data_IF_227328978889
#
_entry.id   IF_227328978889
#
_cell.length_a   1.000
_cell.length_b   1.000
_cell.length_c   1.000
_cell.angle_alpha   90.00
_cell.angle_beta   90.00
_cell.angle_gamma   90.00
#
_symmetry.space_group_name_H-M   'P 1'
#
loop_
_entity.id
_entity.type
_entity.pdbx_description
1 polymer ?
#
# COMPACT_ATOMS: atom_id res chain seq x y z
N UNK A 1 41.72 10.28 -84.91
CA UNK A 1 43.09 9.67 -84.36
C UNK A 1 42.42 8.87 -82.78
N UNK A 2 42.90 7.32 -82.90
CA UNK A 2 43.27 6.24 -82.15
C UNK A 2 42.45 6.16 -81.05
N UNK A 3 42.10 5.13 -80.14
CA UNK A 3 42.01 3.64 -80.45
C UNK A 3 41.45 3.00 -79.09
N UNK A 4 41.34 1.63 -78.98
CA UNK A 4 41.35 0.18 -78.02
C UNK A 4 40.57 0.49 -76.95
N UNK A 5 39.59 -0.67 -76.79
CA UNK A 5 38.62 -0.45 -75.80
C UNK A 5 40.08 -1.59 -74.87
N UNK A 6 39.65 -1.92 -73.60
CA UNK A 6 40.26 -3.18 -72.43
C UNK A 6 39.41 -3.23 -71.68
N UNK A 7 39.09 -4.30 -71.71
CA UNK A 7 38.35 -5.30 -70.29
C UNK A 7 40.00 -5.23 -69.78
N UNK A 8 39.99 -5.41 -68.78
CA UNK A 8 40.39 -6.06 -66.97
C UNK A 8 39.47 -6.10 -66.06
N UNK A 9 39.39 -7.22 -65.29
CA UNK A 9 39.42 -8.27 -64.72
C UNK A 9 39.57 -7.74 -63.05
N UNK A 10 39.02 -8.39 -61.89
CA UNK A 10 38.60 -8.38 -60.62
C UNK A 10 40.44 -8.13 -59.90
N UNK A 11 40.41 -7.80 -58.87
CA UNK A 11 41.27 -8.40 -57.82
C UNK A 11 41.00 -7.62 -56.34
N UNK A 12 40.34 -8.85 -55.49
CA UNK A 12 40.35 -9.11 -54.28
C UNK A 12 41.25 -8.15 -53.25
N UNK A 13 40.46 -7.74 -52.25
CA UNK A 13 41.47 -6.67 -51.51
C UNK A 13 41.26 -7.21 -50.05
N UNK A 14 41.39 -8.41 -49.42
CA UNK A 14 40.96 -8.74 -47.83
C UNK A 14 41.93 -7.56 -46.97
N UNK A 15 40.54 -7.24 -46.31
CA UNK A 15 41.14 -6.38 -44.96
C UNK A 15 40.56 -7.80 -44.14
N UNK A 16 41.37 -8.06 -43.11
CA UNK A 16 41.01 -9.01 -42.29
C UNK A 16 40.82 -8.04 -40.91
N UNK A 17 39.53 -7.61 -40.74
CA UNK A 17 39.31 -6.80 -39.29
C UNK A 17 39.63 -7.55 -38.19
N UNK A 18 40.82 -7.38 -37.60
CA UNK A 18 40.73 -8.42 -36.17
C UNK A 18 40.06 -7.22 -35.43
N UNK A 19 38.86 -8.38 -34.92
CA UNK A 19 38.20 -6.90 -33.67
C UNK A 19 38.11 -8.30 -32.59
N UNK A 20 38.91 -7.56 -31.66
CA UNK A 20 39.19 -7.82 -30.42
C UNK A 20 37.90 -8.89 -30.03
N UNK A 21 38.24 -9.81 -29.19
CA UNK A 21 37.03 -10.64 -28.85
C UNK A 21 36.85 -10.14 -27.05
N UNK A 22 36.27 -9.10 -26.97
CA UNK A 22 36.08 -8.41 -25.44
C UNK A 22 34.76 -9.57 -24.64
N UNK A 23 35.07 -10.67 -23.98
CA UNK A 23 34.39 -11.22 -23.23
C UNK A 23 34.58 -10.45 -22.45
N UNK A 24 33.16 -9.60 -22.21
CA UNK A 24 32.70 -8.76 -20.81
C UNK A 24 31.42 -10.23 -20.65
N UNK A 25 31.83 -10.95 -19.77
CA UNK A 25 30.71 -12.06 -18.64
C UNK A 25 30.22 -10.78 -17.78
N UNK A 26 29.15 -10.22 -18.35
CA UNK A 26 28.17 -9.53 -17.76
C UNK A 26 27.30 -10.65 -17.37
N UNK A 27 27.29 -11.34 -16.22
CA UNK A 27 26.26 -12.10 -14.98
C UNK A 27 24.96 -11.16 -15.51
N UNK A 28 24.22 -11.05 -16.08
CA UNK A 28 23.10 -10.58 -16.31
C UNK A 28 21.98 -11.80 -15.65
N UNK A 29 21.88 -11.21 -13.88
CA UNK A 29 20.97 -12.42 -13.27
C UNK A 29 19.43 -11.56 -13.39
N UNK A 30 19.46 -12.24 -14.89
CA UNK A 30 17.95 -12.18 -15.49
C UNK A 30 16.79 -12.83 -14.51
N UNK A 31 16.51 -12.30 -13.48
CA UNK A 31 15.26 -12.41 -12.52
C UNK A 31 14.06 -13.03 -13.48
N UNK A 32 13.61 -13.96 -13.38
CA UNK A 32 12.23 -14.28 -14.26
C UNK A 32 11.09 -13.77 -13.72
N UNK A 33 10.03 -13.99 -14.57
CA UNK A 33 8.90 -13.16 -14.05
C UNK A 33 7.90 -13.99 -12.93
N UNK A 34 8.13 -15.28 -12.73
CA UNK A 34 7.55 -16.06 -11.61
C UNK A 34 8.53 -15.69 -10.30
N UNK A 35 9.84 -15.60 -10.07
CA UNK A 35 10.32 -15.15 -9.48
C UNK A 35 10.56 -13.68 -8.75
N UNK A 36 10.25 -12.49 -9.33
CA UNK A 36 9.69 -11.22 -9.01
C UNK A 36 8.52 -11.93 -8.60
N UNK A 37 7.73 -12.18 -8.87
CA UNK A 37 6.25 -12.65 -8.06
C UNK A 37 6.56 -13.19 -6.93
N UNK A 38 6.64 -14.39 -6.88
CA UNK A 38 7.40 -14.95 -5.23
C UNK A 38 8.10 -13.76 -4.37
N UNK A 39 8.35 -13.14 -4.66
CA UNK A 39 9.10 -12.43 -3.98
C UNK A 39 8.48 -10.81 -3.45
N UNK A 40 7.74 -10.51 -4.36
CA UNK A 40 6.24 -9.34 -4.01
C UNK A 40 5.35 -10.30 -3.37
N UNK A 41 5.28 -11.33 -3.26
CA UNK A 41 4.06 -12.06 -2.66
C UNK A 41 4.74 -12.77 -0.86
N UNK A 42 6.07 -12.97 -1.07
CA UNK A 42 6.74 -12.38 0.40
C UNK A 42 7.05 -11.68 1.16
N UNK A 43 6.77 -10.20 0.37
CA UNK A 43 6.71 -9.20 0.87
C UNK A 43 5.67 -8.84 1.18
N UNK A 44 4.12 -9.01 0.56
CA UNK A 44 3.53 -8.84 0.79
C UNK A 44 2.84 -9.41 2.41
N UNK A 45 3.06 -10.95 2.27
CA UNK A 45 2.95 -11.52 3.40
C UNK A 45 3.35 -11.46 4.64
N UNK A 46 4.55 -10.32 4.51
CA UNK A 46 5.56 -10.30 6.03
C UNK A 46 4.69 -8.83 6.25
N UNK A 47 4.55 -8.27 5.57
CA UNK A 47 3.85 -6.70 5.71
C UNK A 47 2.35 -6.16 6.10
N UNK A 48 1.55 -8.10 5.84
CA UNK A 48 0.21 -8.62 6.53
C UNK A 48 0.47 -8.92 8.16
N UNK A 49 1.97 -9.71 8.28
CA UNK A 49 2.43 -10.38 9.34
C UNK A 49 2.43 -9.56 10.36
N UNK A 50 3.23 -8.54 9.78
CA UNK A 50 3.68 -7.35 10.78
C UNK A 50 2.91 -6.48 10.96
N UNK A 51 2.24 -6.41 10.26
CA UNK A 51 0.56 -5.19 10.35
C UNK A 51 -0.56 -5.51 10.98
N UNK A 52 -0.41 -6.96 11.50
CA UNK A 52 -1.31 -7.49 12.42
C UNK A 52 -0.68 -8.87 13.02
N UNK A 53 0.15 -8.61 14.00
CA UNK A 53 0.98 -9.90 14.25
C UNK A 53 0.13 -10.61 15.57
N UNK A 54 -1.09 -9.61 16.17
CA UNK A 54 -1.86 -11.11 17.13
C UNK A 54 -3.05 -11.13 16.49
N UNK A 55 -3.12 -11.03 15.66
CA UNK A 55 -3.98 -11.94 14.64
C UNK A 55 -4.05 -12.82 13.36
N UNK A 56 -3.09 -12.48 13.05
CA UNK A 56 -2.15 -13.66 12.03
C UNK A 56 -1.37 -14.70 12.82
N UNK A 57 -1.37 -15.60 12.30
CA UNK A 57 -0.92 -16.79 13.02
C UNK A 57 0.22 -17.10 11.87
N UNK A 58 -0.07 -17.19 10.96
CA UNK A 58 0.76 -17.82 9.83
C UNK A 58 0.58 -18.04 8.12
N UNK A 59 1.18 -18.58 7.60
CA UNK A 59 1.02 -18.62 5.99
C UNK A 59 1.22 -20.11 5.60
N UNK A 60 0.25 -20.61 5.04
CA UNK A 60 0.17 -22.05 4.27
C UNK A 60 -0.02 -21.98 2.94
N UNK A 61 0.25 -23.11 1.99
CA UNK A 61 0.38 -23.03 0.82
C UNK A 61 -0.65 -24.38 0.72
N UNK A 62 -1.70 -24.63 -0.25
CA UNK A 62 -2.32 -25.36 -0.47
C UNK A 62 -2.41 -26.33 -1.08
N UNK A 63 -2.26 -27.50 -1.85
CA UNK A 63 -2.25 -28.58 -2.96
C UNK A 63 -2.31 -27.82 -4.42
N UNK A 64 -3.22 -27.16 -4.48
CA UNK A 64 -3.56 -26.24 -5.80
C UNK A 64 -2.56 -25.21 -5.81
N UNK A 65 -1.31 -25.46 -4.96
CA UNK A 65 -0.30 -24.31 -5.13
C UNK A 65 -0.94 -22.98 -4.08
N UNK A 66 -2.34 -22.29 -4.71
CA UNK A 66 -2.88 -21.22 -4.03
C UNK A 66 -2.15 -20.51 -2.34
N UNK A 67 -1.85 -19.57 -2.44
CA UNK A 67 -1.59 -19.15 -0.85
C UNK A 67 -2.10 -18.61 -0.36
N UNK A 68 -2.38 -18.95 1.17
CA UNK A 68 -3.84 -18.50 2.03
C UNK A 68 -3.03 -17.63 3.71
N UNK A 69 -3.16 -16.50 3.81
CA UNK A 69 -2.97 -16.43 5.19
C UNK A 69 -4.03 -16.78 6.37
N UNK A 70 -2.95 -17.45 7.36
CA UNK A 70 -3.79 -18.02 8.53
C UNK A 70 -4.47 -17.27 9.73
N UNK A 71 -5.39 -16.78 10.06
CA UNK A 71 -6.10 -15.97 10.94
C UNK A 71 -5.77 -17.04 12.18
N UNK A 72 -5.36 -15.98 13.42
CA UNK A 72 -5.65 -16.71 14.51
C UNK A 72 -6.94 -17.62 15.01
N UNK A 73 -7.84 -17.22 14.63
CA UNK A 73 -9.43 -17.78 14.34
C UNK A 73 -9.26 -19.02 13.84
N UNK A 74 -7.87 -19.17 13.26
CA UNK A 74 -8.54 -20.62 12.06
C UNK A 74 -8.64 -20.40 10.66
N UNK A 75 -9.47 -19.34 10.23
CA UNK A 75 -9.87 -18.95 9.27
C UNK A 75 -8.59 -18.46 8.19
N UNK A 76 -8.78 -18.80 7.35
CA UNK A 76 -8.13 -18.45 5.64
C UNK A 76 -8.65 -17.54 4.71
N UNK A 77 -7.52 -16.57 4.52
CA UNK A 77 -7.92 -15.57 3.12
C UNK A 77 -6.97 -15.90 2.56
N UNK A 78 -7.31 -15.50 1.45
CA UNK A 78 -6.59 -16.18 -0.29
C UNK A 78 -5.66 -14.68 -0.18
N UNK A 79 -4.64 -15.19 -0.78
CA UNK A 79 -3.44 -13.99 -1.15
C UNK A 79 -3.63 -13.64 -2.33
N UNK A 80 -3.68 -14.82 -3.16
CA UNK A 80 -3.81 -14.02 -5.03
C UNK A 80 -5.02 -15.60 -5.85
N UNK A 81 -6.20 -14.86 -5.86
CA UNK A 81 -7.03 -15.87 -7.27
C UNK A 81 -6.34 -16.58 -8.16
N UNK A 82 -5.26 -15.12 -8.92
CA UNK A 82 -4.90 -15.75 -10.28
C UNK A 82 -5.55 -14.89 -11.14
N UNK A 83 -6.56 -14.32 -10.72
CA UNK A 83 -7.31 -14.02 -12.02
C UNK A 83 -6.86 -12.36 -12.36
N UNK A 84 -6.80 -12.22 -13.76
CA UNK A 84 -6.73 -10.65 -13.88
C UNK A 84 -8.35 -10.18 -13.71
N UNK A 85 -7.97 -9.15 -13.13
CA UNK A 85 -8.77 -8.05 -12.66
C UNK A 85 -8.62 -6.77 -13.04
N UNK A 86 -9.67 -6.21 -13.70
CA UNK A 86 -10.14 -4.66 -13.54
C UNK A 86 -10.21 -3.78 -12.45
N UNK A 87 -10.44 -2.64 -12.34
CA UNK A 87 -10.34 -1.42 -11.29
C UNK A 87 -11.48 -1.79 -10.04
N UNK A 88 -12.57 -2.20 -11.24
CA UNK A 88 -14.04 -2.26 -10.86
C UNK A 88 -14.61 -3.55 -10.02
N UNK A 89 -13.62 -4.40 -10.47
CA UNK A 89 -13.50 -5.97 -10.54
C UNK A 89 -12.65 -6.29 -9.26
N UNK A 90 -11.26 -5.53 -8.97
CA UNK A 90 -10.69 -5.02 -7.89
C UNK A 90 -11.56 -4.46 -6.74
N UNK A 91 -12.67 -3.83 -6.95
CA UNK A 91 -13.04 -2.88 -5.57
C UNK A 91 -13.84 -3.56 -5.31
N UNK A 92 -14.86 -4.84 -5.97
CA UNK A 92 -15.86 -5.11 -5.92
C UNK A 92 -15.37 -6.74 -5.29
N UNK A 93 -14.52 -7.50 -5.43
CA UNK A 93 -14.23 -9.01 -5.21
C UNK A 93 -12.93 -8.96 -4.94
N UNK A 94 -12.07 -8.24 -4.12
CA UNK A 94 -10.74 -8.39 -4.04
C UNK A 94 -9.95 -9.84 -3.32
N UNK A 95 -8.73 -10.03 -3.55
CA UNK A 95 -7.86 -10.50 -2.86
C UNK A 95 -6.62 -9.82 -2.37
N UNK A 96 -6.06 -10.62 -1.27
CA UNK A 96 -4.79 -9.50 -0.56
C UNK A 96 -3.76 -9.03 -1.84
N UNK A 97 -4.08 -9.86 -2.48
CA UNK A 97 -2.59 -9.48 -3.56
C UNK A 97 -3.59 -8.15 -4.37
N UNK A 98 -4.69 -8.03 -4.65
CA UNK A 98 -5.16 -6.45 -5.31
C UNK A 98 -4.51 -5.90 -4.08
N UNK A 99 -5.22 -6.22 -3.33
CA UNK A 99 -5.44 -4.69 -1.70
C UNK A 99 -3.98 -4.45 -1.67
N UNK A 100 -2.64 -5.05 -1.69
CA UNK A 100 -1.34 -4.12 -1.61
C UNK A 100 -0.85 -4.11 -2.41
N UNK A 101 -1.44 -4.48 -4.11
CA UNK A 101 -1.01 -4.47 -5.18
C UNK A 101 -0.53 -2.70 -5.63
N UNK A 102 -0.97 -1.78 -4.87
CA UNK A 102 -0.51 -0.17 -5.21
C UNK A 102 0.10 -0.55 -4.26
N UNK A 103 1.66 0.42 -4.57
CA UNK A 103 2.39 0.97 -3.05
C UNK A 103 1.75 1.98 -3.03
N UNK A 104 1.94 2.43 -1.79
CA UNK A 104 1.61 4.08 -0.94
C UNK A 104 2.34 4.92 -1.26
N UNK A 105 2.36 6.16 -1.75
CA UNK A 105 3.53 6.82 -1.92
C UNK A 105 3.35 7.92 -0.34
N UNK A 106 4.53 7.60 0.72
CA UNK A 106 5.33 8.48 1.67
C UNK A 106 5.89 9.55 1.41
N UNK A 107 5.94 9.62 0.32
CA UNK A 107 6.01 11.10 -0.13
C UNK A 107 4.99 12.50 -0.06
N UNK A 108 5.62 13.52 0.29
CA UNK A 108 4.26 14.75 0.08
C UNK A 108 3.97 15.40 -1.30
N UNK A 109 2.68 15.45 -1.51
CA UNK A 109 2.46 15.44 -3.35
C UNK A 109 1.84 16.80 -3.21
N UNK A 110 1.72 17.23 -4.03
CA UNK A 110 1.18 18.95 -4.28
C UNK A 110 -0.17 18.95 -5.47
N UNK A 111 -0.65 17.81 -6.21
CA UNK A 111 -1.59 17.57 -6.92
C UNK A 111 -2.29 16.14 -6.27
N UNK A 112 -3.44 16.22 -7.18
CA UNK A 112 -4.41 14.64 -7.41
C UNK A 112 -3.56 13.42 -7.56
N UNK A 113 -3.58 12.38 -7.41
CA UNK A 113 -2.62 11.19 -8.39
C UNK A 113 -3.61 10.74 -9.10
N UNK A 114 -2.73 10.03 -10.25
CA UNK A 114 -2.94 9.80 -11.31
C UNK A 114 -4.41 9.03 -11.28
N UNK A 115 -5.22 8.57 -12.41
CA UNK A 115 -6.17 8.10 -12.89
C UNK A 115 -6.03 6.51 -12.10
N UNK A 116 -7.11 6.38 -11.70
CA UNK A 116 -7.39 4.53 -11.45
C UNK A 116 -6.07 4.54 -10.20
N UNK A 117 -5.31 5.25 -9.40
CA UNK A 117 -4.54 5.18 -8.39
C UNK A 117 -5.15 5.59 -6.74
N UNK A 118 -5.42 4.87 -6.08
CA UNK A 118 -5.87 4.82 -4.78
C UNK A 118 -5.43 3.88 -3.96
N UNK A 119 -4.15 4.09 -3.74
CA UNK A 119 -3.57 3.47 -2.59
C UNK A 119 -4.09 2.44 -1.29
N UNK A 120 -4.96 1.58 -1.03
CA UNK A 120 -5.70 0.80 0.09
C UNK A 120 -7.20 1.35 0.08
N UNK A 121 -7.75 1.79 -0.94
CA UNK A 121 -9.24 2.03 -1.28
C UNK A 121 -9.90 0.69 -1.56
N UNK A 122 -8.71 -0.29 -1.85
CA UNK A 122 -9.10 -1.63 -2.27
C UNK A 122 -8.97 -2.67 -0.95
N UNK A 123 -10.11 -3.08 -0.31
CA UNK A 123 -10.07 -3.98 1.07
C UNK A 123 -10.40 -5.05 0.80
N UNK A 124 -10.25 -5.98 1.49
CA UNK A 124 -10.28 -7.41 2.21
C UNK A 124 -11.21 -7.73 3.24
N UNK A 125 -12.81 -7.71 3.42
CA UNK A 125 -13.62 -7.71 4.25
C UNK A 125 -13.16 -8.62 5.49
N UNK A 126 -12.85 -9.54 4.56
CA UNK A 126 -12.36 -10.86 5.62
C UNK A 126 -11.49 -10.52 6.51
N UNK A 127 -10.72 -9.93 5.95
CA UNK A 127 -9.46 -9.64 6.95
C UNK A 127 -9.72 -8.06 7.81
N UNK A 128 -10.99 -7.42 7.57
CA UNK A 128 -10.94 -6.53 8.23
C UNK A 128 -12.11 -6.84 9.84
N UNK A 129 -12.62 -7.69 9.51
CA UNK A 129 -13.60 -8.78 10.30
C UNK A 129 -13.02 -9.38 11.37
N UNK A 130 -11.95 -10.17 10.81
CA UNK A 130 -10.61 -11.08 11.44
C UNK A 130 -10.15 -9.89 12.69
N UNK A 131 -9.95 -8.70 12.14
CA UNK A 131 -9.03 -7.81 13.14
C UNK A 131 -9.71 -6.93 13.93
N UNK A 132 -10.74 -6.21 13.43
CA UNK A 132 -11.39 -5.01 13.99
C UNK A 132 -13.16 -5.58 14.31
N UNK A 133 -13.58 -6.66 13.87
CA UNK A 133 -15.22 -6.91 14.44
C UNK A 133 -16.06 -7.39 13.41
N UNK A 134 -16.54 -8.86 13.29
CA UNK A 134 -17.40 -8.64 12.45
C UNK A 134 -18.83 -8.20 12.42
N UNK A 135 -19.21 -7.69 13.13
CA UNK A 135 -20.67 -7.22 13.09
C UNK A 135 -20.98 -6.20 14.14
N UNK A 136 -21.97 -5.08 13.96
CA UNK A 136 -21.71 -3.61 14.75
C UNK A 136 -21.24 -4.40 16.43
N UNK A 137 -21.99 -5.47 16.85
CA UNK A 137 -22.08 -5.70 17.91
C UNK A 137 -20.31 -5.93 18.88
N UNK A 138 -19.61 -6.89 17.79
CA UNK A 138 -17.89 -6.67 18.02
C UNK A 138 -17.37 -5.79 18.00
N UNK A 139 -17.91 -4.88 16.54
CA UNK A 139 -16.42 -3.54 16.81
C UNK A 139 -17.11 -2.74 17.58
N UNK A 140 -18.47 -2.54 18.03
CA UNK A 140 -18.77 -1.28 19.20
C UNK A 140 -17.81 -1.86 20.31
N UNK A 141 -17.89 -3.13 21.04
CA UNK A 141 -16.88 -3.60 22.10
C UNK A 141 -15.72 -3.26 22.34
N UNK A 142 -15.01 -3.43 20.94
CA UNK A 142 -13.64 -2.70 20.71
C UNK A 142 -13.45 -1.18 20.78
N UNK A 143 -14.45 -0.76 20.35
CA UNK A 143 -14.27 0.73 20.96
C UNK A 143 -13.82 1.65 21.80
N UNK A 144 -12.76 2.26 21.94
CA UNK A 144 -12.33 2.90 22.61
C UNK A 144 -12.61 4.49 23.29
N UNK A 145 -12.68 5.65 24.11
CA UNK A 145 -12.10 7.10 23.66
C UNK A 145 -10.95 6.89 22.58
N UNK A 146 -11.37 7.80 21.72
CA UNK A 146 -9.72 8.77 21.32
C UNK A 146 -9.52 9.97 21.19
N UNK A 147 -10.69 10.73 21.13
CA UNK A 147 -10.31 12.42 21.07
C UNK A 147 -11.39 12.77 21.21
N UNK A 148 -11.56 13.78 21.95
CA UNK A 148 -12.91 14.86 21.89
C UNK A 148 -14.57 13.98 22.53
N UNK A 149 -14.30 12.86 23.10
CA UNK A 149 -15.48 11.52 23.15
C UNK A 149 -15.79 11.08 22.16
N UNK A 150 -15.05 11.08 21.00
CA UNK A 150 -14.85 10.29 19.96
C UNK A 150 -14.79 8.96 19.66
N UNK A 151 -14.85 7.93 19.28
CA UNK A 151 -14.46 6.73 19.69
C UNK A 151 -13.79 5.80 18.48
N UNK A 152 -12.66 5.03 18.73
CA UNK A 152 -11.89 4.66 17.85
C UNK A 152 -11.60 3.30 18.43
N UNK A 153 -11.49 2.40 17.05
CA UNK A 153 -11.12 0.99 17.82
C UNK A 153 -9.44 0.08 18.32
N UNK A 154 -9.57 -0.32 19.24
CA UNK A 154 -8.50 -0.60 20.20
C UNK A 154 -7.95 -1.69 19.47
N UNK A 155 -8.69 -2.06 18.75
CA UNK A 155 -7.79 -3.64 18.36
C UNK A 155 -6.70 -2.92 17.15
N UNK A 156 -5.54 -3.65 17.17
CA UNK A 156 -4.15 -3.92 16.74
C UNK A 156 -4.10 -2.25 16.89
N UNK A 157 -3.90 -1.84 18.16
CA UNK A 157 -3.54 -0.74 18.71
C UNK A 157 -3.69 1.03 17.63
N UNK A 158 -4.92 0.38 17.17
CA UNK A 158 -5.56 1.59 16.33
C UNK A 158 -5.79 3.01 17.04
N UNK A 159 -6.76 2.38 17.68
CA UNK A 159 -6.90 3.84 19.18
C UNK A 159 -5.62 4.38 19.62
N UNK A 160 -4.69 3.84 20.02
CA UNK A 160 -3.28 4.37 20.53
C UNK A 160 -2.42 5.27 19.75
N UNK A 161 -2.58 4.60 18.59
CA UNK A 161 -2.08 5.21 17.20
C UNK A 161 -3.02 6.89 17.06
N UNK A 162 -3.89 7.05 17.31
CA UNK A 162 -5.04 7.95 16.69
C UNK A 162 -4.77 9.10 18.45
N UNK A 163 -4.65 8.42 19.43
CA UNK A 163 -4.32 9.30 20.54
C UNK A 163 -2.96 10.23 20.54
N UNK A 164 -2.00 9.31 20.11
CA UNK A 164 -0.67 9.45 19.67
C UNK A 164 -0.86 10.65 18.67
N UNK A 165 -1.17 10.73 17.93
CA UNK A 165 -1.46 11.65 16.78
C UNK A 165 -1.70 13.11 17.10
N UNK A 166 -2.93 12.85 17.78
CA UNK A 166 -3.61 14.22 18.46
C UNK A 166 -2.78 15.19 19.07
N UNK A 167 -2.22 14.00 19.98
CA UNK A 167 -0.79 15.10 20.89
C UNK A 167 0.50 15.61 20.13
N UNK A 168 0.75 14.61 18.74
CA UNK A 168 1.80 15.15 18.04
C UNK A 168 1.41 16.48 17.26
N UNK A 169 0.00 16.15 16.78
CA UNK A 169 -0.36 17.68 16.58
C UNK A 169 -0.80 18.67 17.15
N UNK A 170 -1.22 18.61 18.38
CA UNK A 170 -1.29 19.70 19.43
C UNK A 170 0.53 20.05 19.68
N UNK A 171 1.00 19.18 19.94
CA UNK A 171 2.39 19.60 18.92
C UNK A 171 2.99 20.67 18.13
N UNK A 172 2.55 20.33 17.39
CA UNK A 172 2.44 20.74 15.78
C UNK A 172 1.96 21.86 15.52
N UNK A 173 1.17 22.13 16.09
CA UNK A 173 0.18 23.28 16.40
C UNK A 173 1.01 24.68 17.16
N UNK A 174 1.72 24.35 17.37
CA UNK A 174 2.63 25.27 17.97
C UNK A 174 3.73 25.97 17.46
N UNK A 175 3.76 25.36 16.25
CA UNK A 175 4.90 26.22 14.91
C UNK A 175 4.61 26.26 13.46
N UNK A 176 2.73 25.47 13.41
CA UNK A 176 2.25 25.61 12.15
C UNK A 176 0.74 25.95 12.44
N UNK A 177 0.08 26.64 12.57
CA UNK A 177 -0.71 27.34 13.23
C UNK A 177 -2.14 27.19 12.20
N UNK A 178 -1.94 26.43 10.58
CA UNK A 178 -2.97 25.90 9.72
C UNK A 178 -3.18 24.39 10.28
N UNK A 179 -2.43 23.58 10.77
CA UNK A 179 -2.37 22.14 11.01
C UNK A 179 -3.78 22.24 11.87
N UNK A 180 -4.20 22.75 12.81
CA UNK A 180 -5.57 23.29 13.32
C UNK A 180 -6.48 23.24 12.97
N UNK A 181 -6.48 24.23 12.56
CA UNK A 181 -7.77 24.34 11.53
C UNK A 181 -8.05 23.40 10.56
N UNK A 182 -7.05 22.42 9.75
CA UNK A 182 -7.46 21.16 8.92
C UNK A 182 -8.11 20.12 9.57
N UNK A 183 -7.60 20.19 11.58
CA UNK A 183 -8.36 19.24 12.23
C UNK A 183 -9.59 19.39 12.81
N UNK A 184 -9.82 20.41 13.20
CA UNK A 184 -10.76 21.37 13.90
C UNK A 184 -11.71 21.68 13.52
N UNK A 185 -12.92 21.46 13.56
CA UNK A 185 -13.75 20.78 13.82
C UNK A 185 -13.89 19.37 13.57
N UNK A 186 -13.48 18.34 14.49
CA UNK A 186 -13.30 16.85 13.69
C UNK A 186 -14.44 16.53 13.10
N UNK A 187 -14.54 15.70 11.95
CA UNK A 187 -15.69 15.57 11.44
C UNK A 187 -16.62 14.18 11.86
N UNK A 188 -16.30 13.28 12.50
CA UNK A 188 -16.03 11.92 12.83
C UNK A 188 -15.60 10.78 12.64
N UNK A 189 -15.86 9.97 13.72
CA UNK A 189 -14.65 8.77 13.38
C UNK A 189 -15.54 7.61 13.45
N UNK A 190 -16.28 6.99 14.45
CA UNK A 190 -16.77 5.78 14.56
C UNK A 190 -18.73 5.96 13.93
N UNK A 191 -18.82 5.77 12.72
CA UNK A 191 -20.16 5.75 12.20
C UNK A 191 -20.68 3.98 11.38
N UNK A 192 -21.33 3.29 11.71
CA UNK A 192 -21.91 1.74 11.43
C UNK A 192 -23.07 2.45 10.65
N UNK A 193 -21.86 2.12 9.28
CA UNK A 193 -23.11 2.42 7.60
C UNK A 193 -22.00 1.67 6.20
N UNK A 194 -22.71 1.63 5.24
CA UNK A 194 -22.53 1.18 4.28
C UNK A 194 -22.29 2.35 3.00
N UNK A 195 -21.01 2.57 2.52
CA UNK A 195 -20.56 3.05 1.40
C UNK A 195 -22.04 3.39 0.63
N UNK A 196 -22.53 4.37 0.15
CA UNK A 196 -23.07 4.39 -0.92
C UNK A 196 -23.36 4.23 -2.66
N UNK A 197 -24.38 3.15 -2.64
CA UNK A 197 -24.51 2.68 -4.00
C UNK A 197 -23.71 1.22 -4.08
N UNK A 198 -23.20 0.83 -2.65
CA UNK A 198 -21.86 -0.50 -2.53
C UNK A 198 -22.06 -1.84 -1.92
N UNK A 199 -23.15 -1.38 -1.10
CA UNK A 199 -23.70 -2.19 0.10
C UNK A 199 -22.42 -2.82 0.77
N UNK A 200 -21.29 -2.31 1.09
CA UNK A 200 -20.06 -2.27 1.89
C UNK A 200 -20.17 -1.75 2.64
N UNK A 201 -19.36 -2.35 3.39
CA UNK A 201 -19.03 -1.15 5.43
C UNK A 201 -18.32 -0.30 4.98
N UNK A 202 -18.23 1.15 5.26
CA UNK A 202 -17.34 2.03 5.78
C UNK A 202 -16.41 1.58 6.27
N UNK A 203 -14.98 2.34 5.91
CA UNK A 203 -14.03 2.36 7.16
C UNK A 203 -13.96 2.39 8.15
N UNK A 204 -15.06 3.67 8.65
CA UNK A 204 -15.75 4.39 9.85
C UNK A 204 -16.62 3.80 10.37
N UNK A 205 -17.27 2.66 9.64
CA UNK A 205 -17.96 1.12 10.77
C UNK A 205 -16.82 0.61 11.55
N UNK A 206 -15.93 0.59 11.18
CA UNK A 206 -15.00 -0.27 11.69
C UNK A 206 -14.14 0.38 12.59
N UNK A 207 -14.55 1.92 13.05
CA UNK A 207 -13.92 2.36 13.72
C UNK A 207 -11.90 2.74 13.73
N UNK A 208 -11.56 2.79 12.33
CA UNK A 208 -10.50 2.46 12.12
C UNK A 208 -9.79 3.74 10.87
N UNK A 209 -11.10 4.57 10.86
CA UNK A 209 -10.91 6.22 10.24
C UNK A 209 -11.46 7.31 10.93
N UNK A 210 -10.83 8.59 10.29
CA UNK A 210 -11.02 9.28 11.18
C UNK A 210 -11.47 10.67 9.53
N UNK A 211 -12.56 11.44 9.92
CA UNK A 211 -12.27 12.78 8.73
C UNK A 211 -12.33 14.11 10.35
N UNK A 212 -11.26 14.42 9.14
CA UNK A 212 -10.68 16.15 10.01
C UNK A 212 -12.30 17.45 9.50
N UNK A 213 -11.53 18.04 9.91
CA UNK A 213 -12.18 19.33 9.33
C UNK A 213 -12.54 19.33 8.26
N UNK A 214 -13.71 19.71 7.45
CA UNK A 214 -14.52 19.52 5.86
C UNK A 214 -14.18 20.76 5.39
N UNK A 215 -13.40 20.76 4.05
CA UNK A 215 -13.65 22.02 3.12
C UNK A 215 -14.34 21.26 2.17
N UNK A 216 -15.17 22.26 1.24
CA UNK A 216 -15.98 22.25 0.08
C UNK A 216 -15.22 21.32 -0.96
N UNK A 217 -13.72 21.38 -1.31
CA UNK A 217 -12.60 20.83 -1.67
C UNK A 217 -12.21 19.71 -1.84
N UNK A 218 -12.70 19.01 -0.56
CA UNK A 218 -11.36 17.79 -0.01
C UNK A 218 -12.44 16.49 -0.64
N UNK A 219 -13.63 16.61 -1.62
CA UNK A 219 -14.19 15.36 -2.34
C UNK A 219 -13.95 14.77 -3.14
N UNK A 220 -13.91 14.30 -4.46
CA UNK A 220 -13.85 14.45 -5.55
C UNK A 220 -15.40 14.15 -6.37
N UNK A 221 -16.58 13.37 -5.86
CA UNK A 221 -17.77 13.46 -5.92
C UNK A 221 -18.45 15.37 -6.28
N UNK A 222 -18.39 16.03 -5.72
CA UNK A 222 -18.48 17.27 -5.62
C UNK A 222 -17.51 18.26 -5.93
N UNK A 223 -15.85 18.10 -5.82
CA UNK A 223 -15.28 19.03 -5.80
C UNK A 223 -14.16 18.45 -7.52
N UNK A 224 -14.31 19.74 -8.40
CA UNK A 224 -13.28 19.64 -9.41
C UNK A 224 -11.92 18.91 -9.52
N UNK A 225 -10.84 18.71 -10.26
CA UNK A 225 -9.83 17.92 -10.26
C UNK A 225 -9.39 19.25 -9.37
N UNK A 226 -9.32 20.40 -10.61
CA UNK A 226 -8.55 21.57 -10.04
C UNK A 226 -8.56 22.22 -8.54
N UNK A 227 -10.14 21.95 -7.58
CA UNK A 227 -9.99 22.35 -6.94
C UNK A 227 -9.38 21.47 -5.97
N UNK A 228 -9.63 20.33 -6.25
CA UNK A 228 -8.41 19.03 -5.43
C UNK A 228 -7.11 19.46 -5.32
N UNK A 229 -6.78 19.53 -6.82
CA UNK A 229 -5.39 20.54 -6.49
C UNK A 229 -4.87 21.28 -5.83
N UNK A 230 -5.66 22.36 -5.40
CA UNK A 230 -5.74 23.53 -4.70
C UNK A 230 -5.38 23.13 -3.45
N UNK A 231 -6.38 22.63 -3.20
CA UNK A 231 -7.03 22.07 -1.41
C UNK A 231 -5.22 21.35 -1.16
N UNK A 232 -5.11 19.88 -2.05
CA UNK A 232 -3.91 19.67 -1.51
C UNK A 232 -2.74 20.47 -1.83
N UNK A 233 -2.21 21.78 -2.37
CA UNK A 233 -1.34 22.33 -2.31
C UNK A 233 -1.74 23.50 -1.38
N UNK A 234 -2.48 23.31 -0.71
CA UNK A 234 -2.77 24.41 0.49
C UNK A 234 -2.57 23.55 1.48
N UNK A 235 -2.87 22.14 1.38
CA UNK A 235 -2.98 21.23 2.88
C UNK A 235 -1.59 21.40 3.21
N UNK A 236 -1.62 21.61 4.84
CA UNK A 236 -0.10 21.09 5.50
C UNK A 236 0.70 20.03 5.47
N UNK A 237 1.51 19.90 4.95
CA UNK A 237 2.73 18.49 4.57
C UNK A 237 2.72 17.86 5.82
N UNK A 238 3.11 18.14 6.53
CA UNK A 238 3.44 17.83 8.07
C UNK A 238 2.08 16.78 8.64
N UNK A 239 0.81 17.30 8.59
CA UNK A 239 -0.27 16.76 8.91
C UNK A 239 -0.08 15.25 8.46
N UNK A 240 -0.51 14.69 6.95
CA UNK A 240 -0.14 13.51 6.52
C UNK A 240 0.95 12.82 6.89
N UNK A 241 2.28 13.43 7.40
CA UNK A 241 3.04 12.54 7.91
C UNK A 241 3.27 12.43 8.91
N UNK A 242 2.21 13.25 9.79
CA UNK A 242 2.41 12.79 11.39
C UNK A 242 1.27 11.71 11.44
N UNK A 243 0.26 11.12 10.55
CA UNK A 243 -0.76 10.46 10.32
C UNK A 243 0.27 8.89 9.57
N UNK A 244 1.19 9.18 8.82
CA UNK A 244 1.73 8.38 8.12
C UNK A 244 2.77 7.81 9.29
N UNK A 245 3.50 8.08 9.84
CA UNK A 245 4.42 7.70 11.12
C UNK A 245 3.57 6.89 12.06
N UNK A 246 2.21 7.10 12.28
CA UNK A 246 1.57 6.20 12.76
C UNK A 246 0.45 5.05 12.19
N UNK A 247 0.85 4.81 10.91
CA UNK A 247 -0.08 3.72 10.42
C UNK A 247 -1.04 4.20 10.02
N UNK A 248 -1.25 5.66 9.37
CA UNK A 248 -2.64 5.90 8.66
C UNK A 248 -1.94 6.11 7.31
N UNK A 249 -3.01 5.70 6.42
CA UNK A 249 -2.85 6.52 4.99
C UNK A 249 -3.79 7.24 5.11
N UNK A 250 -3.72 8.54 4.06
CA UNK A 250 -4.46 9.59 3.61
C UNK A 250 -5.05 9.26 2.41
N UNK A 251 -6.15 9.92 2.67
CA UNK A 251 -7.65 9.89 1.47
C UNK A 251 -7.12 11.06 0.15
N UNK A 252 -6.06 12.06 0.83
CA UNK A 252 -5.64 13.16 -0.10
C UNK A 252 -4.68 12.40 -1.17
N UNK A 253 -4.00 11.64 -1.14
CA UNK A 253 -3.34 10.49 -1.95
C UNK A 253 -3.88 9.43 -2.72
N UNK A 254 -5.17 9.56 -3.32
CA UNK A 254 -6.15 8.93 -3.92
C UNK A 254 -6.49 10.20 -5.45
N UNK A 255 -6.53 8.97 -6.59
CA UNK A 255 -7.35 10.10 -7.56
C UNK A 255 -8.51 10.35 -7.20
N UNK A 256 -9.22 9.57 -6.44
CA UNK A 256 -10.64 9.66 -6.06
C UNK A 256 -10.39 10.41 -4.38
N UNK A 257 -10.08 11.47 -4.66
CA UNK A 257 -9.22 12.51 -3.52
C UNK A 257 -10.51 12.32 -2.54
N UNK A 258 -9.90 12.25 -1.20
CA UNK A 258 -10.72 12.68 0.08
C UNK A 258 -9.83 12.91 1.07
N UNK A 259 -9.73 14.13 0.87
CA UNK A 259 -8.59 15.09 1.56
C UNK A 259 -8.78 15.02 3.21
N UNK A 260 -10.18 15.25 3.66
CA UNK A 260 -10.29 15.32 5.30
C UNK A 260 -9.91 13.96 5.85
N UNK A 261 -9.89 12.61 5.01
CA UNK A 261 -9.93 11.14 5.37
C UNK A 261 -8.93 10.44 5.65
N UNK A 262 -8.31 9.76 6.76
CA UNK A 262 -7.37 9.21 7.04
C UNK A 262 -8.05 7.62 7.40
N UNK A 263 -7.29 6.44 7.26
CA UNK A 263 -7.33 5.19 7.74
C UNK A 263 -6.36 4.31 8.00
N UNK A 264 -6.44 3.82 9.36
CA UNK A 264 -5.57 3.04 9.84
C UNK A 264 -5.04 1.98 9.06
N UNK A 265 -4.48 1.55 8.32
CA UNK A 265 -3.57 0.70 7.35
C UNK A 265 -2.23 0.53 7.59
N UNK A 266 -1.87 -0.21 8.29
CA UNK A 266 -0.70 -0.74 8.98
C UNK A 266 0.40 -1.52 7.66
N UNK A 267 -0.30 -2.43 7.47
CA UNK A 267 -0.28 -3.39 6.30
C UNK A 267 0.38 -2.64 4.93
N UNK A 268 -0.39 -1.32 4.48
CA UNK A 268 -0.50 -0.56 3.60
C UNK A 268 1.16 0.35 4.21
N UNK A 269 1.15 0.94 5.07
CA UNK A 269 2.47 1.63 5.55
C UNK A 269 3.71 0.67 5.56
N UNK A 270 3.20 -0.37 6.18
CA UNK A 270 4.57 -1.30 6.34
C UNK A 270 5.52 -1.19 4.81
N UNK A 271 4.43 -1.47 3.46
CA UNK A 271 4.72 -2.08 2.42
C UNK A 271 5.28 -0.99 1.92
N UNK A 272 4.86 0.29 2.33
CA UNK A 272 5.31 1.64 1.60
C UNK A 272 6.87 2.06 2.15
N UNK A 273 7.47 1.51 3.67
CA UNK A 273 8.49 1.61 4.29
C UNK A 273 9.46 1.00 3.49
N UNK A 274 9.47 -0.33 3.42
CA UNK A 274 9.74 -1.13 3.26
C UNK A 274 10.29 -1.93 1.59
N UNK A 275 8.90 -2.06 1.19
CA UNK A 275 8.77 -2.55 -0.21
C UNK A 275 8.46 -1.33 -0.93
N UNK A 276 9.27 -0.55 -1.70
CA UNK A 276 9.32 0.16 -2.69
C UNK A 276 9.37 -0.47 -4.27
N UNK A 277 9.25 0.32 -5.42
CA UNK A 277 9.45 0.27 -7.15
C UNK A 277 11.09 -0.56 -6.84
N UNK A 278 11.35 -1.25 -7.72
CA UNK A 278 12.29 -2.62 -7.50
C UNK A 278 12.44 -3.67 -6.57
N UNK A 279 11.74 -3.37 -5.49
CA UNK A 279 11.40 -4.14 -3.99
C UNK A 279 11.74 -5.65 -4.59
N UNK A 280 11.11 -6.26 -5.89
CA UNK A 280 11.14 -7.96 -6.42
C UNK A 280 12.75 -8.12 -6.56
N UNK A 281 13.68 -7.20 -6.98
CA UNK A 281 15.22 -7.70 -6.91
C UNK A 281 15.89 -7.42 -5.61
N UNK A 282 15.12 -7.61 -4.81
CA UNK A 282 15.93 -6.92 -2.98
C UNK A 282 16.59 -8.86 -2.67
N UNK A 283 17.38 -8.55 -2.08
CA UNK A 283 18.37 -9.92 -1.68
C UNK A 283 18.85 -9.94 -0.04
N UNK A 284 18.56 -10.41 0.70
CA UNK A 284 17.56 -11.38 0.71
C UNK A 284 15.97 -10.40 0.60
N UNK A 285 15.20 -11.47 0.00
CA UNK A 285 13.57 -10.83 -0.33
C UNK A 285 13.16 -9.80 0.84
N UNK A 286 13.53 -10.03 2.37
CA UNK A 286 13.12 -9.36 3.25
C UNK A 286 13.54 -7.78 3.42
N UNK A 287 15.07 -7.68 2.81
CA UNK A 287 15.88 -6.36 2.53
C UNK A 287 16.06 -5.59 4.36
N UNK A 288 15.54 -4.74 4.39
CA UNK A 288 16.40 -3.87 5.48
C UNK A 288 15.10 -4.09 6.22
N UNK A 289 14.50 -4.86 6.39
CA UNK A 289 13.19 -5.00 7.88
C UNK A 289 14.31 -5.45 9.09
N UNK A 290 13.68 -4.72 10.22
CA UNK A 290 14.89 -5.75 11.49
C UNK A 290 14.63 -7.22 11.77
N UNK A 291 15.05 -7.89 11.18
CA UNK A 291 15.72 -9.11 12.03
C UNK A 291 15.85 -9.52 13.13
N UNK A 292 16.07 -8.62 14.32
CA UNK A 292 16.63 -8.88 15.48
C UNK A 292 15.44 -8.71 16.25
N UNK A 293 13.91 -8.51 16.12
CA UNK A 293 12.67 -8.52 16.07
C UNK A 293 12.32 -9.63 16.14
N UNK A 294 11.64 -10.67 17.24
CA UNK A 294 11.45 -11.97 17.15
C UNK A 294 10.37 -12.26 16.47
N UNK A 295 9.27 -11.47 16.25
CA UNK A 295 8.15 -11.79 15.69
C UNK A 295 8.75 -11.90 14.46
N UNK A 296 9.24 -10.80 13.67
CA UNK A 296 9.58 -10.33 12.54
C UNK A 296 9.42 -11.60 11.52
N UNK A 297 11.29 -11.85 12.90
CA UNK A 297 12.22 -12.93 12.23
C UNK A 297 11.51 -13.94 12.49
N UNK A 298 10.46 -14.32 13.45
CA UNK A 298 9.39 -15.49 13.17
C UNK A 298 8.59 -15.84 11.85
N UNK A 299 8.34 -14.68 11.73
CA UNK A 299 7.09 -14.29 10.12
C UNK A 299 7.81 -14.94 8.79
N UNK A 300 9.37 -14.15 8.66
CA UNK A 300 9.84 -14.60 7.45
C UNK A 300 10.42 -16.36 7.65
N UNK A 301 10.58 -16.84 8.67
CA UNK A 301 10.59 -18.23 9.05
C UNK A 301 9.50 -19.15 8.17
N UNK A 302 8.21 -18.35 8.81
CA UNK A 302 6.96 -18.83 8.38
C UNK A 302 6.56 -18.86 7.09
N UNK A 303 6.97 -17.84 6.29
CA UNK A 303 6.86 -17.19 4.88
C UNK A 303 7.66 -18.17 3.50
N UNK A 304 9.09 -18.49 4.73
CA UNK A 304 10.09 -19.13 3.61
C UNK A 304 9.75 -20.55 3.87
N UNK A 305 8.92 -21.27 4.85
CA UNK A 305 8.28 -22.53 4.78
C UNK A 305 7.59 -23.13 4.06
N UNK A 306 6.57 -22.19 3.90
CA UNK A 306 5.01 -21.93 3.50
C UNK A 306 5.19 -21.53 1.95
N UNK A 307 6.14 -21.10 1.27
CA UNK A 307 6.42 -21.11 -0.51
C UNK A 307 7.49 -21.04 -0.81
N UNK A 308 8.35 -21.68 -0.16
CA UNK A 308 9.73 -21.99 -1.00
C UNK A 308 10.82 -20.87 -1.61
#
# INVERSE_FOLDING_TARGET
MRKIATIFLAVILSVTCFQAKGEESSEDNNITLDEKYKTIMKQDLLCLMMGYPDHIEGVVKENSGLIYVVMKSGNKILYDDMVKKNIDQKLKNPDLQDMLEQVYPLTSISSVMKENFDPGRIRVYSLLHEVYGKNKGEIEKNLRCAVNGLRFNSNNYANDRLVQIMKQIGTLSQTNGKAMACVYPINGTYNYRVISGTGRLSPHSFGIAIDLASNPKDYWQWASLEQGNQRIKEYPKELPQVFENNYFIWGGKWSHFDILHYEYRPEIIIKARYFRDGSENITPWYGAVDTKNEKVAHSIEVINNAVG
#
